data_IF_514155653151
#
_entry.id   IF_514155653151
#
_cell.length_a   1.000
_cell.length_b   1.000
_cell.length_c   1.000
_cell.angle_alpha   90.00
_cell.angle_beta   90.00
_cell.angle_gamma   90.00
#
_symmetry.space_group_name_H-M   'P 1'
#
loop_
_entity.id
_entity.type
_entity.pdbx_description
1 polymer ?
#
# COMPACT_ATOMS: atom_id res chain seq x y z
N UNK A 1 12.39 50.89 -43.84
CA UNK A 1 11.05 50.76 -43.30
C UNK A 1 11.57 48.99 -43.25
N UNK A 2 11.92 48.56 -43.87
CA UNK A 2 12.28 46.93 -44.37
C UNK A 2 13.00 46.18 -42.72
N UNK A 3 13.36 46.86 -41.69
CA UNK A 3 14.36 46.69 -40.90
C UNK A 3 13.61 46.63 -39.21
N UNK A 4 12.47 47.60 -39.57
CA UNK A 4 10.80 47.58 -38.55
C UNK A 4 10.23 46.54 -38.91
N UNK A 5 9.93 46.02 -39.96
CA UNK A 5 9.28 44.72 -40.36
C UNK A 5 9.48 43.73 -39.46
N UNK A 6 11.07 43.52 -39.59
CA UNK A 6 11.65 42.24 -39.05
C UNK A 6 11.98 42.39 -37.83
N UNK A 7 11.80 42.90 -37.24
CA UNK A 7 12.11 43.31 -35.73
C UNK A 7 10.54 43.36 -34.85
N UNK A 8 9.49 43.31 -36.02
CA UNK A 8 7.79 42.66 -35.07
C UNK A 8 7.95 41.80 -35.86
N UNK A 9 8.61 41.51 -36.01
CA UNK A 9 7.77 40.20 -36.71
C UNK A 9 8.27 38.71 -35.86
N UNK A 10 10.02 38.91 -35.52
CA UNK A 10 10.69 38.57 -34.55
C UNK A 10 10.18 38.41 -32.76
N UNK A 11 9.39 39.74 -32.77
CA UNK A 11 8.62 39.88 -31.43
C UNK A 11 7.19 39.16 -31.08
N UNK A 12 6.54 38.70 -32.38
CA UNK A 12 5.72 38.34 -32.40
C UNK A 12 5.85 36.63 -32.56
N UNK A 13 6.98 36.39 -32.79
CA UNK A 13 7.05 34.72 -33.02
C UNK A 13 7.64 34.25 -31.38
N UNK A 14 8.45 35.46 -31.07
CA UNK A 14 8.72 35.23 -29.37
C UNK A 14 7.67 35.16 -28.57
N UNK A 15 6.86 36.03 -28.74
CA UNK A 15 5.80 35.91 -28.18
C UNK A 15 4.56 34.51 -28.28
N UNK A 16 4.47 34.38 -29.75
CA UNK A 16 3.25 32.81 -29.60
C UNK A 16 4.56 31.60 -29.11
N UNK A 17 5.48 31.33 -29.96
CA UNK A 17 6.93 30.88 -28.98
C UNK A 17 6.54 30.69 -27.51
N UNK A 18 6.67 31.81 -26.45
CA UNK A 18 6.28 32.00 -25.48
C UNK A 18 4.72 31.30 -24.62
N UNK A 19 3.88 31.77 -25.79
CA UNK A 19 2.64 31.43 -25.03
C UNK A 19 2.43 29.63 -25.61
N UNK A 20 3.22 29.37 -26.17
CA UNK A 20 3.00 28.02 -26.47
C UNK A 20 3.81 27.10 -25.93
N UNK A 21 5.05 27.77 -24.84
CA UNK A 21 5.28 26.74 -24.05
C UNK A 21 4.95 26.81 -22.93
N UNK A 22 3.95 28.03 -22.87
CA UNK A 22 3.01 27.91 -21.47
C UNK A 22 1.78 26.86 -21.58
N UNK A 23 1.54 27.08 -22.88
CA UNK A 23 0.41 25.94 -22.78
C UNK A 23 0.67 24.76 -22.65
N UNK A 24 1.78 24.40 -23.46
CA UNK A 24 2.28 23.09 -23.14
C UNK A 24 2.88 22.55 -21.60
N UNK A 25 3.09 22.95 -20.72
CA UNK A 25 3.63 23.51 -19.66
C UNK A 25 1.98 22.65 -18.54
N UNK A 26 1.08 23.63 -19.13
CA UNK A 26 -0.22 23.75 -18.48
C UNK A 26 -0.67 22.16 -19.34
N UNK A 27 -0.45 21.72 -20.37
CA UNK A 27 -1.50 20.10 -20.64
C UNK A 27 -0.57 19.13 -19.93
N UNK A 28 1.02 19.32 -19.54
CA UNK A 28 1.16 18.26 -18.55
C UNK A 28 0.87 18.26 -16.72
N UNK A 29 0.24 19.43 -16.39
CA UNK A 29 -0.87 19.58 -15.11
C UNK A 29 -1.97 18.67 -15.44
N UNK A 30 -2.07 18.07 -16.28
CA UNK A 30 -3.56 17.14 -16.76
C UNK A 30 -3.61 15.71 -15.58
N UNK A 31 -4.28 15.77 -14.79
CA UNK A 31 -4.48 14.81 -13.73
C UNK A 31 -3.86 14.22 -12.69
N UNK A 32 -3.38 15.17 -12.31
CA UNK A 32 -2.94 14.28 -11.07
C UNK A 32 -3.18 13.04 -10.16
N UNK A 33 -4.24 13.02 -10.27
CA UNK A 33 -5.05 11.80 -9.68
C UNK A 33 -5.05 10.92 -10.89
N UNK A 34 -4.73 11.05 -12.04
CA UNK A 34 -5.14 10.06 -13.20
C UNK A 34 -4.23 8.65 -12.50
N UNK A 35 -3.28 8.54 -11.51
CA UNK A 35 -2.55 7.60 -11.30
C UNK A 35 -3.66 6.51 -9.83
N UNK A 36 -4.00 7.38 -9.33
CA UNK A 36 -5.02 6.87 -8.55
C UNK A 36 -5.76 6.04 -9.22
N UNK A 37 -5.95 4.63 -8.29
CA UNK A 37 -7.18 3.60 -8.68
C UNK A 37 -8.16 3.45 -8.33
N UNK A 38 -9.01 3.67 -9.49
CA UNK A 38 -10.45 3.94 -9.03
C UNK A 38 -11.30 2.79 -8.00
N UNK A 39 -10.81 1.52 -8.10
CA UNK A 39 -11.16 0.62 -7.06
C UNK A 39 -9.55 0.32 -6.06
N UNK A 40 -10.34 0.07 -5.15
CA UNK A 40 -8.90 -0.96 -3.76
C UNK A 40 -9.79 -1.31 -2.82
N UNK A 41 -8.87 -2.13 -2.42
CA UNK A 41 -9.24 -2.57 -1.57
C UNK A 41 -8.39 -3.48 0.34
N UNK A 42 -8.71 -3.86 0.74
CA UNK A 42 -8.03 -4.44 2.19
C UNK A 42 -8.22 -5.34 2.58
N UNK A 43 -7.56 -6.19 3.40
CA UNK A 43 -8.71 -7.41 4.37
C UNK A 43 -8.12 -6.93 5.64
N UNK A 44 -8.94 -6.79 6.36
CA UNK A 44 -9.11 -6.75 7.91
C UNK A 44 -8.41 -7.84 8.93
N UNK A 45 -7.43 -7.40 9.09
CA UNK A 45 -6.62 -8.04 10.53
C UNK A 45 -7.22 -7.69 11.94
N UNK A 46 -7.14 -8.24 12.96
CA UNK A 46 -7.80 -8.23 13.93
C UNK A 46 -7.46 -7.23 14.71
N UNK A 47 -5.89 -6.42 13.95
CA UNK A 47 -5.56 -4.73 14.77
C UNK A 47 -5.68 -4.07 13.65
N UNK A 48 -6.22 -2.63 13.56
CA UNK A 48 -6.35 -1.85 12.70
C UNK A 48 -4.53 -1.31 12.53
N UNK A 49 -4.33 -2.10 11.39
CA UNK A 49 -2.51 -1.92 11.11
C UNK A 49 -2.83 -0.92 9.75
N UNK A 50 -2.84 0.52 10.10
CA UNK A 50 -2.82 1.59 8.76
C UNK A 50 -2.30 0.86 7.76
N UNK A 51 -3.42 0.52 6.83
CA UNK A 51 -2.80 0.40 5.56
C UNK A 51 -2.94 0.94 4.13
N UNK A 52 -2.32 1.21 3.61
CA UNK A 52 -2.40 1.91 2.58
C UNK A 52 -2.15 3.17 2.73
N UNK A 53 -0.89 3.26 2.06
CA UNK A 53 -0.45 5.00 1.79
C UNK A 53 -0.91 5.36 -0.07
N UNK A 54 -1.12 5.40 -0.83
CA UNK A 54 -1.47 5.91 -2.09
C UNK A 54 -0.45 7.98 -1.39
N UNK A 55 0.18 7.60 -2.04
CA UNK A 55 1.38 9.25 -2.74
C UNK A 55 0.84 9.82 -4.32
N UNK A 56 1.00 10.89 -3.72
CA UNK A 56 1.15 11.80 -5.05
C UNK A 56 2.17 12.47 -4.87
N UNK A 57 3.01 12.32 -5.29
CA UNK A 57 4.01 13.51 -6.12
C UNK A 57 3.85 14.34 -7.02
N UNK A 58 3.23 15.39 -6.77
CA UNK A 58 3.36 16.55 -8.17
C UNK A 58 4.53 17.56 -7.68
N UNK A 59 5.65 17.26 -8.85
CA UNK A 59 7.01 17.77 -8.36
C UNK A 59 6.68 19.25 -8.82
N UNK A 60 5.76 20.12 -7.71
CA UNK A 60 5.66 21.33 -7.54
C UNK A 60 6.48 21.97 -6.77
N UNK A 61 6.74 23.47 -7.18
CA UNK A 61 7.44 24.33 -6.08
C UNK A 61 6.63 24.85 -5.21
N UNK A 62 4.77 25.04 -5.46
CA UNK A 62 3.54 25.12 -4.90
C UNK A 62 2.73 24.79 -4.00
N UNK A 63 2.43 25.35 -2.78
CA UNK A 63 2.11 24.17 -1.30
C UNK A 63 0.71 23.30 -1.98
N UNK A 64 1.07 22.43 -1.95
CA UNK A 64 -0.04 21.20 -2.29
C UNK A 64 -1.16 21.14 -0.84
N UNK A 65 -2.39 21.49 -0.94
CA UNK A 65 -3.37 20.80 0.08
C UNK A 65 -4.17 19.24 -0.17
N UNK A 66 -4.69 18.59 1.04
CA UNK A 66 -5.30 17.43 0.24
C UNK A 66 -6.44 17.29 1.44
N UNK A 67 -7.59 16.79 0.67
CA UNK A 67 -8.92 16.28 1.43
C UNK A 67 -9.21 15.21 1.92
N UNK A 68 -9.23 14.76 2.12
CA UNK A 68 -9.95 13.39 1.93
C UNK A 68 -11.31 12.43 2.85
N UNK A 69 -12.30 12.08 2.19
CA UNK A 69 -13.38 11.75 2.94
C UNK A 69 -13.19 10.34 2.68
N UNK A 70 -14.00 9.34 3.71
CA UNK A 70 -14.75 8.33 3.50
C UNK A 70 -16.33 8.39 3.84
N UNK A 71 -16.94 7.99 2.89
CA UNK A 71 -18.47 7.90 2.92
C UNK A 71 -19.16 7.07 4.14
N UNK A 72 -18.04 6.11 4.46
CA UNK A 72 -18.79 5.05 5.97
C UNK A 72 -17.51 5.12 6.03
N UNK A 73 -17.38 5.87 7.63
CA UNK A 73 -16.52 5.75 8.36
C UNK A 73 -16.65 3.95 9.67
N UNK A 74 -17.43 3.66 9.61
CA UNK A 74 -17.69 2.29 10.00
C UNK A 74 -16.90 1.30 9.17
N UNK A 75 -16.54 1.63 7.86
CA UNK A 75 -15.91 0.54 7.01
C UNK A 75 -14.65 0.77 6.98
N UNK A 76 -14.29 2.20 7.04
CA UNK A 76 -13.11 2.46 6.53
C UNK A 76 -12.97 3.56 6.91
N UNK A 77 -11.42 4.71 7.89
CA UNK A 77 -11.02 5.92 8.28
C UNK A 77 -10.13 6.78 7.47
N UNK A 78 -10.13 7.26 7.28
CA UNK A 78 -9.34 7.87 5.81
C UNK A 78 -8.80 9.40 6.67
N UNK A 79 -7.27 9.55 6.61
CA UNK A 79 -6.18 10.78 6.92
C UNK A 79 -5.32 11.60 5.81
N UNK A 80 -5.67 12.42 5.31
CA UNK A 80 -5.01 13.07 4.25
C UNK A 80 -3.51 13.70 4.70
N UNK A 81 -2.28 14.05 4.85
CA UNK A 81 -0.95 14.60 4.91
C UNK A 81 -0.51 15.38 4.02
N UNK A 82 0.67 15.97 4.05
CA UNK A 82 1.10 16.95 2.69
C UNK A 82 2.42 16.65 3.73
N UNK A 83 3.59 16.53 2.87
CA UNK A 83 5.03 17.23 3.22
C UNK A 83 5.83 17.55 2.08
N UNK A 84 7.12 18.15 2.48
CA UNK A 84 8.02 18.68 2.02
C UNK A 84 9.17 18.32 2.23
N UNK A 85 9.61 18.32 0.91
CA UNK A 85 11.40 17.28 0.78
C UNK A 85 12.05 18.20 0.05
N UNK A 86 13.03 19.09 0.38
CA UNK A 86 14.20 19.78 -0.89
C UNK A 86 13.31 21.03 -1.61
N UNK A 87 12.02 21.52 -0.91
CA UNK A 87 11.22 22.52 -1.64
C UNK A 87 10.60 21.83 -2.31
N UNK A 88 10.08 20.89 -2.52
CA UNK A 88 9.00 19.61 -3.22
C UNK A 88 8.11 19.34 -2.32
N UNK A 89 6.32 19.65 -2.88
CA UNK A 89 6.02 18.80 -1.77
C UNK A 89 4.93 18.32 -2.60
N UNK A 90 4.50 17.21 -1.61
CA UNK A 90 3.83 16.79 -1.56
C UNK A 90 2.49 15.58 -0.99
N UNK A 91 1.65 14.93 -1.40
CA UNK A 91 0.26 14.45 -0.74
C UNK A 91 0.28 13.09 -0.99
N UNK A 92 -0.16 13.12 0.31
CA UNK A 92 -0.75 11.06 0.47
C UNK A 92 -1.79 11.41 1.60
N UNK A 93 -2.87 10.34 1.55
CA UNK A 93 -3.43 9.73 2.56
C UNK A 93 -3.43 8.25 3.09
N UNK A 94 -3.35 8.43 3.93
CA UNK A 94 -3.69 6.45 4.60
C UNK A 94 -5.01 6.05 4.37
N UNK A 95 -5.33 4.69 4.85
CA UNK A 95 -6.49 3.85 4.82
C UNK A 95 -6.43 3.16 5.93
N UNK A 96 -7.35 3.24 7.16
CA UNK A 96 -7.78 1.92 8.50
C UNK A 96 -8.74 1.42 8.23
N UNK A 97 -8.70 0.33 7.72
CA UNK A 97 -9.97 -0.44 7.92
C UNK A 97 -10.56 -1.07 9.04
N UNK A 98 -11.78 -0.83 9.20
CA UNK A 98 -12.65 -0.73 10.67
C UNK A 98 -13.42 -1.90 10.84
N UNK A 99 -14.24 -1.94 10.01
CA UNK A 99 -15.04 -3.22 9.34
C UNK A 99 -15.39 -3.85 7.78
N UNK A 100 -15.55 -4.94 7.85
CA UNK A 100 -15.88 -5.91 6.57
C UNK A 100 -17.17 -5.06 5.76
N UNK A 101 -16.95 -4.67 4.51
CA UNK A 101 -17.93 -4.06 4.17
C UNK A 101 -17.52 -3.31 2.60
N UNK A 102 -18.40 -2.26 1.98
CA UNK A 102 -17.66 -1.49 1.04
C UNK A 102 -18.71 -0.33 1.14
N UNK A 103 -17.35 1.05 0.60
CA UNK A 103 -17.51 2.25 0.96
C UNK A 103 -16.72 3.08 -0.74
N UNK A 104 -16.92 4.40 -0.51
CA UNK A 104 -16.18 5.06 -1.06
C UNK A 104 -15.42 6.10 -0.60
N UNK A 105 -14.08 6.42 -0.79
CA UNK A 105 -13.21 7.51 -0.72
C UNK A 105 -13.40 8.32 -1.63
N UNK A 106 -13.30 9.79 -1.46
CA UNK A 106 -13.24 11.19 -2.24
C UNK A 106 -12.29 11.89 -1.30
N UNK A 107 -10.92 11.67 -2.34
CA UNK A 107 -9.77 12.48 -2.56
C UNK A 107 -9.73 13.57 -3.22
N UNK A 108 -9.60 14.70 -2.66
CA UNK A 108 -9.71 16.43 -3.45
C UNK A 108 -7.73 16.52 -2.71
N UNK A 109 -7.36 16.91 -4.14
CA UNK A 109 -5.71 17.84 -3.68
C UNK A 109 -6.10 19.13 -4.51
N UNK A 110 -5.44 19.95 -4.27
CA UNK A 110 -5.55 21.64 -4.42
C UNK A 110 -4.01 22.07 -4.82
N UNK A 111 -3.59 22.75 -5.75
CA UNK A 111 -2.21 23.15 -6.07
C UNK A 111 -3.07 24.92 -6.63
N UNK A 112 -1.91 25.03 -6.00
CA UNK A 112 -2.44 26.90 -5.96
C UNK A 112 -3.67 26.97 -6.27
N UNK A 113 -4.24 27.62 -7.17
CA UNK A 113 -5.91 27.61 -7.51
C UNK A 113 -6.53 26.68 -8.05
N UNK A 114 -5.89 25.45 -8.50
CA UNK A 114 -6.85 24.31 -9.08
C UNK A 114 -6.51 23.11 -8.06
N UNK A 115 -7.87 22.48 -8.02
CA UNK A 115 -8.47 21.65 -7.46
C UNK A 115 -8.85 20.08 -8.93
N UNK A 116 -8.18 19.20 -8.07
CA UNK A 116 -8.48 18.11 -8.66
C UNK A 116 -9.43 16.77 -7.84
N UNK A 117 -10.58 16.58 -8.09
CA UNK A 117 -10.88 15.66 -7.34
C UNK A 117 -11.17 13.85 -7.98
N UNK A 118 -10.78 13.21 -7.25
CA UNK A 118 -11.27 11.56 -7.64
C UNK A 118 -12.27 10.67 -6.06
N UNK A 119 -12.83 9.66 -6.94
CA UNK A 119 -13.71 9.06 -6.19
C UNK A 119 -13.50 7.48 -6.32
N UNK A 120 -12.77 6.85 -5.12
CA UNK A 120 -12.06 5.25 -5.21
C UNK A 120 -12.96 4.38 -4.45
N UNK A 121 -13.74 3.30 -5.16
CA UNK A 121 -14.48 2.36 -4.85
C UNK A 121 -13.57 1.28 -3.34
N UNK A 122 -13.93 1.27 -2.67
CA UNK A 122 -13.32 0.77 -1.27
C UNK A 122 -13.77 -0.40 -0.57
N UNK A 123 -13.02 -1.82 -0.66
CA UNK A 123 -13.68 -2.70 -0.23
C UNK A 123 -13.03 -3.38 0.89
N UNK A 124 -13.84 -3.73 1.97
CA UNK A 124 -12.86 -4.40 3.24
C UNK A 124 -13.20 -5.41 3.46
N UNK A 125 -12.59 -6.59 3.13
CA UNK A 125 -12.69 -8.30 3.39
C UNK A 125 -12.64 -8.49 4.63
N UNK A 126 -13.12 -9.36 5.03
CA UNK A 126 -13.27 -10.65 6.05
C UNK A 126 -11.46 -11.10 6.01
N UNK A 127 -10.92 -11.26 7.73
CA UNK A 127 -10.02 -12.06 7.28
C UNK A 127 -10.53 -13.49 7.75
N UNK A 128 -10.07 -14.38 7.27
CA UNK A 128 -10.12 -15.50 6.75
C UNK A 128 -8.87 -16.76 7.11
N UNK A 129 -8.33 -16.98 7.61
CA UNK A 129 -7.36 -17.81 7.78
C UNK A 129 -7.08 -18.74 6.89
N UNK A 130 -6.33 -18.12 5.82
CA UNK A 130 -5.83 -19.44 4.53
C UNK A 130 -5.71 -20.98 4.70
N UNK A 131 -4.92 -20.92 5.90
CA UNK A 131 -4.42 -21.97 6.54
C UNK A 131 -5.69 -23.35 7.10
N UNK A 132 -5.17 -24.23 6.45
CA UNK A 132 -5.88 -26.16 7.52
C UNK A 132 -5.22 -26.01 8.27
N UNK A 133 -3.70 -26.29 7.85
CA UNK A 133 -2.95 -26.87 8.90
C UNK A 133 -1.68 -25.53 9.43
N UNK A 134 -1.04 -25.18 10.69
CA UNK A 134 0.27 -24.54 10.65
C UNK A 134 0.49 -24.98 11.86
N UNK A 135 1.74 -25.75 12.15
CA UNK A 135 2.26 -26.36 13.31
C UNK A 135 3.89 -26.38 13.28
N UNK A 136 4.27 -25.55 14.07
CA UNK A 136 5.58 -26.30 14.65
C UNK A 136 6.30 -26.97 15.64
N UNK A 137 6.68 -28.09 15.00
CA UNK A 137 7.02 -29.03 16.34
C UNK A 137 5.51 -29.43 16.88
N UNK A 138 5.42 -29.85 17.99
CA UNK A 138 4.36 -30.44 18.08
C UNK A 138 2.40 -29.08 18.38
N UNK A 139 3.53 -27.48 17.97
CA UNK A 139 2.27 -26.71 19.26
C UNK A 139 1.48 -26.39 17.71
N UNK A 140 0.04 -26.07 17.33
CA UNK A 140 -0.99 -25.83 16.46
C UNK A 140 -1.04 -24.55 16.52
N UNK A 141 -1.05 -23.56 15.68
CA UNK A 141 -1.37 -22.28 15.27
C UNK A 141 -3.23 -21.75 14.98
N UNK A 142 -3.33 -23.04 14.44
CA UNK A 142 -4.31 -22.63 13.21
C UNK A 142 -5.47 -21.70 14.08
N UNK A 143 -6.15 -22.47 15.05
CA UNK A 143 -6.89 -21.36 16.49
C UNK A 143 -6.66 -20.03 16.55
N UNK A 144 -5.48 -19.78 16.79
CA UNK A 144 -5.15 -18.47 16.98
C UNK A 144 -5.12 -17.52 15.98
N UNK A 145 -5.04 -18.03 14.72
CA UNK A 145 -4.64 -17.78 13.31
C UNK A 145 -6.26 -17.50 12.75
N UNK A 146 -6.91 -18.12 13.30
CA UNK A 146 -9.02 -18.06 12.92
C UNK A 146 -8.93 -16.63 13.45
N UNK A 147 -8.40 -16.27 14.40
CA UNK A 147 -8.66 -14.36 14.98
C UNK A 147 -7.99 -13.69 14.12
N UNK A 148 -6.74 -14.06 13.81
CA UNK A 148 -6.17 -12.57 13.76
C UNK A 148 -4.83 -13.52 12.17
N UNK A 149 -4.42 -12.76 11.40
CA UNK A 149 -3.28 -13.00 10.48
C UNK A 149 -1.77 -12.95 11.01
N UNK A 150 -2.00 -12.15 12.63
CA UNK A 150 -0.70 -12.37 13.28
C UNK A 150 -0.79 -12.84 14.57
N UNK A 151 0.21 -13.82 14.92
CA UNK A 151 -0.07 -13.98 16.42
C UNK A 151 1.40 -14.02 16.64
N UNK A 152 1.54 -13.57 17.54
CA UNK A 152 3.42 -13.59 18.49
C UNK A 152 3.32 -14.85 19.58
N UNK A 153 4.38 -14.97 19.37
CA UNK A 153 4.96 -16.21 20.48
C UNK A 153 5.90 -16.21 21.13
N UNK A 154 6.77 -17.09 22.05
CA UNK A 154 7.73 -17.07 22.49
C UNK A 154 8.92 -17.48 21.48
N UNK A 155 10.21 -17.48 21.89
CA UNK A 155 10.71 -17.70 20.87
C UNK A 155 11.01 -19.58 20.82
N UNK A 156 11.24 -19.72 22.30
CA UNK A 156 11.02 -21.85 21.54
C UNK A 156 10.41 -22.26 20.75
N UNK A 157 9.17 -21.11 20.75
CA UNK A 157 7.88 -21.59 19.69
C UNK A 157 8.40 -22.12 18.58
N UNK A 158 9.23 -20.86 17.70
CA UNK A 158 9.92 -20.94 16.34
C UNK A 158 11.03 -22.30 16.43
N UNK A 159 11.57 -23.52 17.33
CA UNK A 159 12.75 -24.43 16.93
C UNK A 159 11.48 -25.29 16.75
N UNK A 160 11.75 -25.89 15.60
CA UNK A 160 10.64 -27.44 15.39
C UNK A 160 10.40 -27.05 13.72
N UNK A 161 9.98 -28.89 13.40
CA UNK A 161 9.47 -28.63 11.98
C UNK A 161 8.12 -27.95 11.64
N UNK A 162 8.20 -27.02 10.62
CA UNK A 162 7.35 -26.48 10.26
C UNK A 162 6.74 -27.51 9.32
N UNK A 163 5.34 -27.31 9.82
CA UNK A 163 4.20 -28.21 8.85
C UNK A 163 2.86 -27.22 8.76
N UNK A 164 2.68 -26.94 7.22
CA UNK A 164 1.60 -25.82 6.87
C UNK A 164 0.83 -26.85 5.61
N UNK A 165 -0.65 -26.64 5.99
CA UNK A 165 -1.38 -27.27 4.44
C UNK A 165 -2.31 -25.58 4.32
N UNK A 166 -2.41 -25.52 2.74
CA UNK A 166 -3.23 -24.75 2.77
C UNK A 166 -4.98 -25.21 2.77
N UNK A 167 -5.87 -24.22 2.63
CA UNK A 167 -7.37 -24.63 2.07
C UNK A 167 -7.18 -24.48 0.62
N UNK A 168 -8.01 -25.18 -0.03
CA UNK A 168 -8.52 -25.52 -1.32
C UNK A 168 -8.19 -24.01 -2.35
N UNK A 169 -8.85 -23.13 -1.81
CA UNK A 169 -9.31 -21.38 -2.57
C UNK A 169 -7.83 -21.12 -2.26
N UNK A 170 -6.53 -21.09 -2.11
CA UNK A 170 -5.80 -20.92 -1.73
C UNK A 170 -4.17 -21.20 -2.47
N UNK A 171 -2.91 -19.95 -2.44
CA UNK A 171 -2.36 -20.78 -2.81
C UNK A 171 -0.90 -19.73 -2.35
N UNK A 172 0.25 -20.72 -1.85
CA UNK A 172 1.31 -19.62 -1.17
C UNK A 172 2.25 -19.13 -2.56
N UNK A 173 2.51 -17.99 -2.23
CA UNK A 173 2.88 -16.86 -3.15
C UNK A 173 4.13 -16.68 -2.83
N UNK A 174 4.55 -16.40 -1.20
CA UNK A 174 6.01 -16.49 -0.74
C UNK A 174 6.01 -16.70 0.72
N UNK A 175 6.72 -17.07 1.14
CA UNK A 175 7.06 -17.38 1.99
C UNK A 175 8.77 -16.72 2.91
N UNK A 176 8.46 -15.90 4.29
CA UNK A 176 9.97 -15.44 4.27
C UNK A 176 10.07 -16.09 5.85
N UNK A 177 11.06 -16.72 6.63
CA UNK A 177 12.00 -16.81 7.56
C UNK A 177 12.76 -16.01 7.96
N UNK A 178 12.28 -15.37 8.80
CA UNK A 178 13.24 -13.74 9.53
C UNK A 178 14.17 -14.71 10.53
N UNK A 179 15.45 -14.66 10.73
CA UNK A 179 16.82 -15.20 11.58
C UNK A 179 17.16 -14.36 12.11
N UNK A 180 17.90 -14.35 13.37
CA UNK A 180 19.24 -13.93 13.86
C UNK A 180 20.06 -14.64 14.60
N UNK A 181 21.22 -14.36 14.05
CA UNK A 181 22.50 -14.79 14.56
C UNK A 181 23.51 -14.35 15.44
N UNK A 182 23.62 -14.12 16.34
CA UNK A 182 24.00 -12.93 16.86
C UNK A 182 23.76 -11.48 16.69
N UNK A 183 24.17 -10.97 16.13
CA UNK A 183 23.81 -9.06 15.58
C UNK A 183 23.51 -9.28 14.11
N UNK A 184 23.60 -9.84 13.75
CA UNK A 184 23.38 -10.20 12.19
C UNK A 184 22.00 -10.80 11.98
N UNK A 185 20.92 -10.12 10.88
CA UNK A 185 19.84 -10.87 10.29
C UNK A 185 19.81 -10.91 9.39
N UNK A 186 18.93 -12.13 8.69
CA UNK A 186 18.93 -12.79 7.55
C UNK A 186 17.83 -12.82 7.33
N UNK A 187 17.17 -13.22 6.00
CA UNK A 187 16.04 -13.94 5.74
C UNK A 187 16.23 -15.16 4.22
N UNK A 188 15.18 -16.63 5.14
CA UNK A 188 15.57 -17.48 4.86
C UNK A 188 14.21 -17.56 3.87
N UNK A 189 14.11 -18.00 2.59
CA UNK A 189 12.90 -17.61 1.56
C UNK A 189 12.72 -19.07 1.10
N UNK A 190 11.13 -19.65 0.95
CA UNK A 190 10.60 -20.59 0.70
C UNK A 190 10.86 -21.96 1.42
N UNK A 191 10.79 -21.56 2.43
CA UNK A 191 10.98 -23.23 3.41
C UNK A 191 9.49 -24.29 3.19
N UNK A 192 9.84 -25.02 2.65
CA UNK A 192 8.88 -25.95 2.28
C UNK A 192 8.36 -26.75 3.59
N UNK A 193 6.77 -27.52 3.95
CA UNK A 193 6.16 -28.08 4.69
C UNK A 193 7.42 -29.55 5.36
N UNK A 194 7.52 -29.47 6.45
CA UNK A 194 7.77 -30.72 6.66
C UNK A 194 9.40 -30.61 6.76
N UNK A 195 10.04 -29.46 6.59
CA UNK A 195 11.37 -28.93 6.91
C UNK A 195 11.41 -28.20 8.38
N UNK A 196 12.66 -28.70 8.76
CA UNK A 196 13.20 -28.02 10.23
C UNK A 196 13.37 -26.22 9.99
N UNK A 197 12.72 -25.49 10.72
CA UNK A 197 13.04 -23.94 11.11
C UNK A 197 14.54 -24.17 11.33
N UNK A 198 15.52 -22.83 10.20
CA UNK A 198 16.58 -22.11 10.99
C UNK A 198 16.59 -21.95 11.94
N UNK A 199 17.85 -22.31 12.16
CA UNK A 199 18.53 -21.95 13.78
C UNK A 199 18.16 -20.39 13.67
N UNK A 200 18.03 -19.57 15.69
CA UNK A 200 17.88 -18.18 15.29
C UNK A 200 16.66 -17.55 14.49
N UNK A 201 15.49 -18.79 14.27
CA UNK A 201 14.46 -18.05 13.32
C UNK A 201 13.64 -17.06 14.58
N UNK A 202 13.32 -15.47 14.31
CA UNK A 202 12.23 -14.88 15.45
C UNK A 202 11.18 -14.81 14.43
N UNK A 203 11.05 -14.78 13.28
CA UNK A 203 9.73 -14.84 12.57
C UNK A 203 9.66 -15.57 11.55
N UNK A 204 8.03 -15.43 10.96
CA UNK A 204 7.96 -15.87 9.84
C UNK A 204 6.43 -15.16 9.02
N UNK A 205 6.46 -15.04 7.51
CA UNK A 205 5.59 -14.48 6.91
C UNK A 205 5.39 -15.15 6.15
N UNK A 206 4.21 -15.03 5.56
CA UNK A 206 3.54 -15.69 4.60
C UNK A 206 2.78 -14.85 3.95
N UNK A 207 2.65 -14.80 2.40
CA UNK A 207 1.95 -14.45 1.91
C UNK A 207 1.02 -15.43 1.03
N UNK A 208 -0.15 -15.37 0.95
CA UNK A 208 -1.31 -16.57 0.37
C UNK A 208 -2.01 -15.41 -0.05
N UNK A 209 -2.59 -16.12 -1.55
CA UNK A 209 -3.17 -15.26 -2.47
C UNK A 209 -4.44 -16.58 -2.86
N UNK A 210 -6.08 -15.83 -2.39
CA UNK A 210 -7.32 -16.26 -2.43
C UNK A 210 -7.42 -16.49 -3.82
N UNK A 211 -7.88 -17.35 -4.35
CA UNK A 211 -8.74 -17.81 -5.72
C UNK A 211 -9.94 -16.68 -5.95
N UNK A 212 -10.72 -17.46 -4.92
CA UNK A 212 -12.14 -16.64 -4.89
C UNK A 212 -11.98 -15.01 -5.22
N UNK A 213 -11.03 -14.28 -4.71
CA UNK A 213 -11.21 -13.03 -4.80
C UNK A 213 -10.10 -12.13 -5.60
N UNK A 214 -8.74 -13.08 -5.44
CA UNK A 214 -7.85 -12.78 -5.99
C UNK A 214 -6.96 -11.24 -4.77
N UNK A 215 -7.13 -11.56 -3.63
CA UNK A 215 -6.90 -10.99 -2.40
C UNK A 215 -5.29 -11.75 -2.08
N UNK A 216 -4.37 -10.54 -1.46
CA UNK A 216 -3.48 -11.32 -0.64
C UNK A 216 -3.57 -11.84 1.29
N UNK A 217 -3.59 -12.46 1.56
CA UNK A 217 -3.65 -12.73 2.92
C UNK A 217 -2.28 -13.01 3.64
N UNK A 218 -1.86 -12.17 4.42
CA UNK A 218 -0.64 -12.30 5.20
C UNK A 218 -0.45 -12.95 7.05
N UNK A 219 -0.18 -14.18 6.64
CA UNK A 219 -0.09 -14.81 7.72
C UNK A 219 1.60 -14.33 8.44
N UNK A 220 1.31 -14.08 10.11
CA UNK A 220 2.62 -13.32 10.31
C UNK A 220 2.52 -13.99 11.90
N UNK A 221 3.94 -14.91 11.96
CA UNK A 221 4.19 -15.08 13.48
C UNK A 221 5.70 -14.78 13.77
N UNK A 222 5.53 -13.95 14.81
CA UNK A 222 6.58 -13.47 15.19
C UNK A 222 7.12 -13.70 17.10
N UNK A 223 8.15 -13.67 17.30
CA UNK A 223 8.63 -13.47 18.75
C UNK A 223 8.52 -12.26 19.21
N UNK A 224 8.33 -11.90 20.92
CA UNK A 224 8.39 -11.19 21.57
C UNK A 224 9.36 -9.95 21.49
#
# INVERSE_FOLDING_TARGET
MKKKKNVLLMILAAVVAMLAMSVNVWAAQKNLLAQMSTKTSAVLYSAPAGMGCDYFTPEYASKVKISVKSYNTKVVTVKGYTFERNGKYSAGYETTPIAPGNTKIKVKVTVGSKSYTRTCSYKVYKWENPLKTFKIGSKNYCSKLNKSGTVTVSEDSLNGKLVYKLKPDYTLVSMLCYTKTGDKYSTVKNIKSGKKLPQGTYGIFMQIKSRKNNKFYNVRLYTE
#
